data_IF_118500221020
#
_entry.id   IF_118500221020
#
_cell.length_a   1.000
_cell.length_b   1.000
_cell.length_c   1.000
_cell.angle_alpha   90.00
_cell.angle_beta   90.00
_cell.angle_gamma   90.00
#
_symmetry.space_group_name_H-M   'P 1'
#
loop_
_entity.id
_entity.type
_entity.pdbx_description
1 polymer ?
#
# COMPACT_ATOMS: atom_id res chain seq x y z
N UNK A 1 -1.30 19.54 -15.84
CA UNK A 1 -1.14 19.45 -14.79
C UNK A 1 -2.28 19.18 -13.55
N UNK A 2 -2.06 17.70 -13.62
CA UNK A 2 -3.48 17.39 -12.59
C UNK A 2 -3.09 17.81 -11.50
N UNK A 3 -3.91 18.43 -10.11
CA UNK A 3 -4.12 18.59 -8.79
C UNK A 3 -3.28 17.80 -8.14
N UNK A 4 -2.26 17.71 -7.24
CA UNK A 4 -1.48 16.80 -6.60
C UNK A 4 -2.70 16.28 -5.69
N UNK A 5 -2.49 14.95 -5.50
CA UNK A 5 -3.25 14.04 -4.38
C UNK A 5 -2.88 15.03 -3.18
N UNK A 6 -3.79 15.42 -1.94
CA UNK A 6 -3.55 16.28 -0.91
C UNK A 6 -2.52 15.36 0.02
N UNK A 7 -3.16 13.89 -0.08
CA UNK A 7 -2.09 12.93 0.49
C UNK A 7 -1.24 12.76 0.10
N UNK A 8 -0.67 12.84 -1.31
CA UNK A 8 0.69 12.88 -1.59
C UNK A 8 1.21 13.68 -1.38
N UNK A 9 1.14 14.82 -1.05
CA UNK A 9 1.64 15.94 -0.69
C UNK A 9 1.98 15.75 0.70
N UNK A 10 1.32 15.32 1.98
CA UNK A 10 1.93 15.71 3.08
C UNK A 10 2.01 13.87 3.34
N UNK A 11 2.71 12.99 2.23
CA UNK A 11 3.41 11.55 2.60
C UNK A 11 2.12 11.07 3.63
N UNK A 12 1.28 10.95 3.86
CA UNK A 12 0.30 10.16 4.79
C UNK A 12 -1.07 10.48 4.45
N UNK A 13 -2.48 9.58 4.83
CA UNK A 13 -3.65 9.90 4.73
C UNK A 13 -3.96 11.04 5.44
N UNK A 14 -4.81 12.40 4.60
CA UNK A 14 -5.59 13.30 5.81
C UNK A 14 -6.98 12.27 6.00
N UNK A 15 -7.17 12.26 7.33
CA UNK A 15 -8.57 11.57 8.12
C UNK A 15 -9.60 12.53 7.75
N UNK A 16 -11.04 12.32 8.06
CA UNK A 16 -11.75 13.43 8.14
C UNK A 16 -12.00 14.57 9.14
N UNK A 17 -11.59 14.19 9.99
CA UNK A 17 -11.20 15.07 11.20
C UNK A 17 -9.73 16.05 11.10
N UNK A 18 -9.60 15.72 9.84
CA UNK A 18 -8.37 16.63 9.69
C UNK A 18 -6.94 16.27 10.41
N UNK A 19 -6.44 15.36 10.71
CA UNK A 19 -4.87 13.88 11.40
C UNK A 19 -5.35 13.74 10.14
N UNK A 20 -4.24 12.96 10.49
CA UNK A 20 -3.24 11.83 9.46
C UNK A 20 -3.62 10.37 10.12
N UNK A 21 -3.24 9.45 8.80
CA UNK A 21 -2.53 7.92 9.43
C UNK A 21 -1.11 7.90 8.60
N UNK A 22 -0.60 7.55 9.52
CA UNK A 22 0.56 7.08 9.26
C UNK A 22 0.62 5.15 8.96
N UNK A 23 1.31 5.17 8.46
CA UNK A 23 1.18 3.43 7.31
C UNK A 23 2.80 2.72 7.30
N UNK A 24 3.18 2.44 8.13
CA UNK A 24 4.84 2.05 7.56
C UNK A 24 4.72 0.37 6.90
N UNK A 25 5.18 0.09 6.36
CA UNK A 25 5.61 -0.99 5.74
C UNK A 25 5.67 -2.31 6.26
N UNK A 26 4.91 -3.17 6.19
CA UNK A 26 5.14 -4.44 6.75
C UNK A 26 5.01 -5.53 5.49
N UNK A 27 6.30 -5.92 4.90
CA UNK A 27 6.09 -6.49 3.54
C UNK A 27 5.86 -8.10 3.78
N UNK A 28 4.55 -8.48 2.93
CA UNK A 28 4.31 -9.72 3.41
C UNK A 28 3.24 -10.19 4.46
N UNK A 29 2.88 -8.62 5.46
CA UNK A 29 2.60 -8.78 6.81
C UNK A 29 3.54 -9.12 7.75
N UNK A 30 4.50 -9.99 7.48
CA UNK A 30 5.63 -10.05 8.54
C UNK A 30 6.17 -9.22 9.11
N UNK A 31 6.23 -8.98 10.70
CA UNK A 31 7.25 -8.06 11.30
C UNK A 31 7.78 -9.15 12.51
N UNK A 32 9.08 -8.15 12.60
CA UNK A 32 9.65 -8.25 13.96
C UNK A 32 8.94 -7.97 14.94
N UNK A 33 9.55 -8.70 16.39
CA UNK A 33 8.55 -8.58 17.84
C UNK A 33 9.40 -7.03 18.03
N UNK A 34 10.63 -6.86 17.59
CA UNK A 34 10.94 -5.55 17.94
C UNK A 34 10.48 -4.34 17.07
N UNK A 35 9.90 -4.69 15.89
CA UNK A 35 9.19 -3.47 15.22
C UNK A 35 8.11 -3.35 15.66
N UNK A 36 7.08 -4.82 16.31
CA UNK A 36 5.96 -4.13 17.02
C UNK A 36 6.05 -4.05 17.98
N UNK A 37 7.56 -3.93 18.85
CA UNK A 37 7.38 -3.00 20.03
C UNK A 37 7.35 -1.22 19.91
N UNK A 38 8.06 -0.91 18.78
CA UNK A 38 8.24 0.15 17.98
C UNK A 38 7.21 1.00 17.73
N UNK A 39 5.80 -0.06 17.33
CA UNK A 39 4.81 0.52 16.34
C UNK A 39 3.99 0.90 17.88
N UNK A 40 3.71 0.35 18.51
CA UNK A 40 3.30 0.59 20.24
C UNK A 40 3.94 1.55 20.86
N UNK A 41 5.13 1.64 20.98
CA UNK A 41 5.58 2.84 21.43
C UNK A 41 5.57 4.07 21.08
N UNK A 42 5.33 4.48 19.74
CA UNK A 42 5.30 5.44 18.75
C UNK A 42 4.02 5.77 18.90
N UNK A 43 2.64 5.15 18.79
CA UNK A 43 1.50 4.87 19.10
C UNK A 43 1.05 5.74 20.53
N UNK A 44 1.65 5.14 21.54
CA UNK A 44 1.93 6.03 22.88
C UNK A 44 2.51 7.48 23.11
N UNK A 45 3.68 7.18 22.58
CA UNK A 45 4.38 8.55 22.41
C UNK A 45 3.40 9.87 21.83
N UNK A 46 2.96 9.45 20.64
CA UNK A 46 1.81 10.59 19.79
C UNK A 46 0.35 10.21 19.97
N UNK A 47 -0.03 9.44 20.97
CA UNK A 47 -1.32 9.27 21.07
C UNK A 47 -2.06 9.00 20.23
N UNK A 48 -1.70 8.13 19.59
CA UNK A 48 -2.10 7.54 17.90
C UNK A 48 -3.26 6.31 18.55
N UNK A 49 -4.37 5.87 17.61
CA UNK A 49 -5.05 5.10 17.31
C UNK A 49 -4.50 3.96 16.90
N UNK A 50 -4.76 3.05 17.11
CA UNK A 50 -3.56 1.95 16.33
C UNK A 50 -4.77 0.90 15.61
N UNK A 51 -4.60 0.04 14.35
CA UNK A 51 -5.25 -0.87 13.68
C UNK A 51 -4.77 -1.82 12.86
N UNK A 52 -4.83 -3.09 12.89
CA UNK A 52 -4.30 -4.07 12.21
C UNK A 52 -5.39 -3.73 11.26
N UNK A 53 -5.15 -3.54 9.45
CA UNK A 53 -6.08 -3.33 8.85
C UNK A 53 -5.57 -3.90 7.53
N UNK A 54 -7.01 -4.92 6.86
CA UNK A 54 -7.12 -6.14 5.72
C UNK A 54 -5.68 -5.34 4.53
N UNK A 55 -4.91 -4.63 4.92
CA UNK A 55 -3.56 -4.65 4.20
C UNK A 55 -2.94 -5.58 4.64
N UNK A 56 -2.62 -5.89 5.85
CA UNK A 56 -2.16 -6.89 6.66
C UNK A 56 -0.89 -6.34 7.44
N UNK A 57 -1.01 -4.72 7.98
CA UNK A 57 -0.45 -3.39 8.73
C UNK A 57 -0.89 -3.25 9.63
N UNK A 58 -0.18 -2.84 10.61
CA UNK A 58 -0.81 -1.54 11.30
C UNK A 58 -0.76 -0.44 11.01
N UNK A 59 -2.13 0.21 10.46
CA UNK A 59 -2.29 1.61 10.67
C UNK A 59 -1.84 2.45 11.67
N UNK A 60 -1.42 3.67 11.59
CA UNK A 60 -1.25 4.27 13.40
C UNK A 60 -2.46 5.78 12.63
N UNK A 61 -3.39 5.94 13.44
CA UNK A 61 -4.70 6.89 12.96
C UNK A 61 -4.48 8.44 14.09
N UNK A 62 -4.38 9.24 13.78
CA UNK A 62 -4.74 10.69 14.83
C UNK A 62 -3.54 11.65 14.28
N UNK A 63 -2.57 11.03 14.07
CA UNK A 63 -1.41 11.93 13.56
C UNK A 63 -1.51 13.03 13.39
N UNK A 64 -1.10 14.31 14.38
CA UNK A 64 -1.07 15.65 13.28
C UNK A 64 -0.01 16.04 12.83
N UNK A 65 -0.18 17.19 12.22
CA UNK A 65 0.49 17.50 10.74
C UNK A 65 2.03 17.99 11.18
N UNK A 66 2.73 18.61 12.22
CA UNK A 66 3.67 18.79 12.57
C UNK A 66 4.45 17.73 13.68
N UNK A 67 3.93 16.88 13.97
CA UNK A 67 4.11 15.82 14.08
C UNK A 67 4.58 14.55 13.62
N UNK A 68 4.19 14.84 11.65
CA UNK A 68 4.80 13.70 11.11
C UNK A 68 5.85 13.36 10.93
N UNK A 69 6.78 14.16 10.65
CA UNK A 69 8.15 14.11 10.96
C UNK A 69 9.07 13.40 11.78
N UNK A 70 8.50 13.67 13.03
CA UNK A 70 8.80 12.56 14.23
C UNK A 70 8.51 11.33 14.54
N UNK A 71 7.39 11.79 14.28
CA UNK A 71 6.85 9.66 14.00
C UNK A 71 7.85 9.26 12.73
N UNK A 72 7.55 9.83 11.55
CA UNK A 72 8.62 9.20 10.44
C UNK A 72 10.29 8.94 11.33
N UNK A 73 10.94 9.90 12.14
CA UNK A 73 12.08 9.65 12.10
C UNK A 73 12.32 8.54 12.93
N UNK A 74 11.06 8.14 14.04
CA UNK A 74 11.23 7.06 15.13
C UNK A 74 11.22 5.84 14.02
N UNK A 75 10.10 6.13 13.08
CA UNK A 75 9.62 4.71 12.65
C UNK A 75 10.85 4.02 11.46
N UNK A 76 11.89 5.20 10.66
CA UNK A 76 13.04 4.93 10.07
C UNK A 76 13.93 4.25 10.72
N UNK A 77 14.68 5.14 11.95
CA UNK A 77 15.57 4.77 12.46
C UNK A 77 14.95 3.06 12.87
N UNK A 78 13.88 2.97 13.31
CA UNK A 78 13.79 1.48 13.47
C UNK A 78 13.62 0.21 12.19
N UNK A 79 14.19 0.86 11.32
CA UNK A 79 14.17 0.28 9.90
C UNK A 79 12.97 -0.02 9.26
N UNK A 80 11.73 1.40 9.31
CA UNK A 80 10.70 0.74 8.67
C UNK A 80 11.02 2.11 7.27
N UNK A 81 10.36 1.42 6.30
CA UNK A 81 9.78 2.52 5.64
C UNK A 81 8.32 3.06 5.06
N UNK A 82 7.97 4.04 4.47
CA UNK A 82 6.53 4.34 4.18
C UNK A 82 5.97 3.16 3.59
N UNK A 83 4.88 2.93 3.68
CA UNK A 83 3.65 1.87 2.87
C UNK A 83 3.07 2.50 1.73
N UNK A 84 3.53 3.61 1.64
CA UNK A 84 3.15 4.43 0.50
C UNK A 84 1.10 4.25 0.33
N UNK A 85 0.34 4.46 1.36
CA UNK A 85 -1.00 3.92 1.71
C UNK A 85 -1.34 5.54 1.26
N UNK A 86 -1.02 6.42 0.72
CA UNK A 86 -1.12 7.36 0.01
C UNK A 86 -0.87 7.38 -1.56
N UNK A 87 -1.22 8.49 -2.48
CA UNK A 87 -0.96 8.23 -3.51
C UNK A 87 -1.89 7.19 -4.78
N UNK A 88 -1.09 7.08 -5.66
CA UNK A 88 -1.66 5.60 -6.70
C UNK A 88 -0.22 4.91 -6.78
N UNK A 89 -0.42 4.11 -5.71
CA UNK A 89 0.60 3.12 -5.84
C UNK A 89 0.59 1.61 -5.20
N UNK A 90 1.71 1.10 -5.69
CA UNK A 90 1.63 -0.10 -4.80
C UNK A 90 0.99 -0.29 -3.11
N UNK A 91 0.22 -0.72 -2.55
CA UNK A 91 -0.15 -1.18 -1.38
C UNK A 91 0.04 -1.60 -0.52
N UNK A 92 0.02 -3.04 -0.80
CA UNK A 92 0.52 -4.17 0.05
C UNK A 92 0.46 -5.65 -0.92
N UNK A 93 1.57 -6.63 -0.56
CA UNK A 93 1.59 -7.86 -0.87
C UNK A 93 1.03 -8.54 0.13
N UNK A 94 -0.46 -8.79 0.03
CA UNK A 94 -0.93 -10.09 1.03
C UNK A 94 -0.52 -11.61 0.71
N UNK A 95 -0.21 -12.06 2.10
CA UNK A 95 0.32 -13.41 1.96
C UNK A 95 -0.29 -14.49 3.55
N UNK A 96 -0.42 -15.64 2.68
CA UNK A 96 -0.57 -16.40 3.90
C UNK A 96 0.32 -16.93 4.45
N UNK A 97 0.29 -17.88 5.93
CA UNK A 97 1.93 -18.48 6.33
C UNK A 97 2.64 -19.57 5.32
N UNK A 98 2.34 -19.26 4.66
CA UNK A 98 3.18 -20.37 3.06
C UNK A 98 3.52 -21.60 3.70
N UNK A 99 4.36 -22.28 2.89
CA UNK A 99 5.13 -23.67 3.22
C UNK A 99 5.59 -23.79 4.53
N UNK A 100 6.00 -22.76 5.04
CA UNK A 100 7.01 -23.23 6.36
C UNK A 100 6.01 -23.64 7.61
N UNK A 101 4.92 -22.62 7.71
CA UNK A 101 3.93 -22.90 9.01
C UNK A 101 2.80 -23.50 9.07
N UNK A 102 2.02 -23.62 7.44
CA UNK A 102 0.75 -23.92 7.00
C UNK A 102 1.19 -25.54 6.14
N UNK A 103 1.00 -26.43 7.43
CA UNK A 103 0.99 -28.20 7.11
C UNK A 103 0.33 -28.31 5.20
N UNK A 104 -0.40 -27.54 4.82
CA UNK A 104 -1.05 -27.28 3.41
C UNK A 104 -0.39 -26.67 2.09
N UNK A 105 0.66 -25.83 2.80
CA UNK A 105 1.59 -24.63 2.14
C UNK A 105 2.24 -25.90 0.71
N UNK A 106 2.11 -25.25 -0.08
CA UNK A 106 2.90 -26.23 -1.05
C UNK A 106 4.14 -25.40 -1.55
N UNK A 107 4.29 -23.61 -1.60
CA UNK A 107 5.13 -23.08 -2.33
C UNK A 107 5.58 -22.30 -0.66
N UNK A 108 6.97 -21.13 -0.45
CA UNK A 108 6.73 -20.32 0.39
C UNK A 108 6.18 -18.82 -0.04
N UNK A 109 5.40 -18.63 0.13
CA UNK A 109 4.45 -17.33 -0.42
C UNK A 109 4.78 -16.58 0.74
N UNK A 110 4.85 -16.58 1.79
CA UNK A 110 5.52 -15.61 2.55
C UNK A 110 7.17 -14.31 2.12
N UNK A 111 7.98 -15.39 1.10
CA UNK A 111 8.63 -15.10 0.84
C UNK A 111 8.74 -14.69 -0.70
N UNK A 112 7.72 -14.78 -1.00
CA UNK A 112 7.62 -14.04 -2.46
C UNK A 112 6.68 -13.31 -2.34
N UNK A 113 5.96 -13.06 -1.37
CA UNK A 113 5.06 -11.91 -1.17
C UNK A 113 6.51 -10.62 -0.49
N UNK A 114 7.55 -10.69 0.57
CA UNK A 114 8.15 -10.01 0.62
C UNK A 114 8.83 -9.65 -0.35
N UNK A 115 9.10 -10.45 -1.60
CA UNK A 115 10.13 -10.07 -2.70
C UNK A 115 9.31 -8.69 -3.99
N UNK A 116 7.98 -9.57 -4.24
CA UNK A 116 7.43 -9.15 -4.80
C UNK A 116 7.16 -7.79 -3.77
N UNK A 117 6.61 -7.09 -2.71
CA UNK A 117 6.76 -5.94 -2.18
C UNK A 117 7.74 -5.09 -2.35
N UNK A 118 9.17 -5.70 -2.03
CA UNK A 118 10.27 -4.67 -1.88
C UNK A 118 10.79 -4.50 -3.87
N UNK A 119 10.16 -5.19 -4.38
CA UNK A 119 10.49 -5.13 -5.85
C UNK A 119 9.55 -3.44 -6.31
N UNK A 120 8.20 -3.90 -6.06
CA UNK A 120 7.26 -2.54 -6.49
C UNK A 120 7.06 -1.94 -5.54
N UNK A 121 7.59 -1.63 -4.45
CA UNK A 121 7.28 -0.65 -3.41
C UNK A 121 7.65 0.94 -4.25
N UNK A 122 7.00 1.62 -4.01
CA UNK A 122 6.72 3.15 -4.27
C UNK A 122 6.35 3.33 -6.22
N UNK A 123 6.52 2.28 -6.73
CA UNK A 123 5.80 2.96 -8.03
C UNK A 123 4.63 2.79 -7.94
N UNK A 124 4.39 4.33 -8.93
CA UNK A 124 3.08 4.95 -9.40
C UNK A 124 2.36 4.39 -10.50
N UNK A 125 1.55 4.27 -10.35
CA UNK A 125 0.68 3.89 -11.39
C UNK A 125 -0.96 4.29 -11.62
N UNK A 126 -1.17 4.53 -12.57
CA UNK A 126 -3.03 5.16 -12.77
C UNK A 126 -4.11 5.40 -11.65
N UNK A 127 -3.76 3.67 -10.96
CA UNK A 127 -4.57 3.67 -10.01
C UNK A 127 -3.81 2.70 -8.38
N UNK A 128 -4.20 2.57 -7.57
CA UNK A 128 -3.55 1.83 -6.40
C UNK A 128 -3.75 0.39 -6.66
N UNK A 129 -2.75 -0.30 -6.74
CA UNK A 129 -2.66 -1.86 -6.92
C UNK A 129 -2.42 -2.72 -5.75
N UNK A 130 -3.01 -3.40 -5.79
CA UNK A 130 -2.59 -4.77 -4.70
C UNK A 130 -2.40 -6.24 -4.99
N UNK A 131 -1.64 -7.13 -4.59
CA UNK A 131 -1.69 -8.16 -4.46
C UNK A 131 -2.08 -9.16 -3.59
N UNK A 132 -2.03 -10.12 -3.85
CA UNK A 132 -1.97 -11.61 -2.74
C UNK A 132 -1.27 -12.95 -3.15
N UNK A 133 -0.42 -13.04 -2.04
CA UNK A 133 0.15 -14.28 -2.60
C UNK A 133 -0.08 -15.55 -1.68
N UNK A 134 -0.94 -17.06 -2.23
CA UNK A 134 -1.41 -17.99 -1.62
C UNK A 134 -0.27 -19.12 -1.90
N UNK A 135 0.17 -19.44 -0.70
CA UNK A 135 1.18 -20.88 -0.93
C UNK A 135 0.41 -21.84 -1.09
N UNK A 136 -0.80 -22.09 -1.43
CA UNK A 136 -1.56 -23.25 -2.23
C UNK A 136 -3.12 -23.02 -2.54
N UNK A 137 -3.41 -23.73 -3.27
CA UNK A 137 -4.88 -23.76 -3.71
C UNK A 137 -6.36 -23.32 -3.14
N UNK A 138 -5.77 -23.15 -1.41
CA UNK A 138 -6.78 -23.13 -0.50
C UNK A 138 -7.20 -21.62 -0.76
N UNK A 139 -6.03 -20.47 -1.43
CA UNK A 139 -6.84 -18.88 -1.63
C UNK A 139 -6.39 -18.51 -0.37
N UNK A 140 -5.88 -18.83 1.13
CA UNK A 140 -6.22 -17.74 2.81
C UNK A 140 -5.88 -16.35 2.25
N UNK A 141 -4.45 -15.87 1.04
CA UNK A 141 -4.62 -14.60 1.00
C UNK A 141 -5.73 -13.59 0.12
N UNK A 142 -6.38 -14.45 0.11
CA UNK A 142 -7.50 -14.04 -1.12
C UNK A 142 -6.65 -12.67 -3.04
N UNK A 143 -6.30 -14.25 -3.38
CA UNK A 143 -4.97 -14.11 -4.52
C UNK A 143 -6.46 -13.20 -5.89
N UNK A 144 -7.13 -14.07 -5.54
CA UNK A 144 -7.86 -13.79 -6.85
C UNK A 144 -8.58 -12.14 -6.78
N UNK A 145 -9.18 -11.77 -5.54
CA UNK A 145 -9.63 -10.30 -5.47
C UNK A 145 -8.95 -8.93 -5.61
N UNK A 146 -7.43 -9.12 -6.33
CA UNK A 146 -6.64 -8.79 -5.96
C UNK A 146 -5.75 -8.30 -7.54
N UNK A 147 -5.50 -6.90 -8.18
CA UNK A 147 -5.03 -6.64 -9.40
C UNK A 147 -4.33 -7.70 -9.74
N UNK A 148 -3.04 -8.66 -9.00
CA UNK A 148 -1.90 -9.47 -9.24
C UNK A 148 -2.20 -10.40 -8.13
N UNK A 149 -2.99 -11.40 -8.44
CA UNK A 149 -3.04 -12.92 -7.36
C UNK A 149 -1.69 -13.95 -7.50
N UNK A 150 -1.37 -14.47 -7.02
CA UNK A 150 -0.49 -15.77 -7.29
C UNK A 150 -0.77 -16.49 -6.46
N UNK A 151 -1.15 -17.95 -7.06
CA UNK A 151 -1.38 -18.74 -6.22
C UNK A 151 -0.34 -20.02 -5.92
N UNK A 152 0.15 -20.87 -5.23
CA UNK A 152 1.15 -21.54 -5.33
C UNK A 152 0.56 -23.01 -6.08
N UNK A 153 1.24 -23.76 -6.68
CA UNK A 153 0.64 -25.30 -7.39
C UNK A 153 2.13 -26.16 -7.21
N UNK A 154 2.05 -27.54 -6.90
CA UNK A 154 3.10 -28.15 -6.68
C UNK A 154 4.51 -28.23 -7.98
N UNK A 155 3.55 -27.65 -8.91
CA UNK A 155 4.84 -27.27 -10.31
C UNK A 155 4.78 -25.78 -10.33
N UNK A 156 4.54 -24.57 -9.39
CA UNK A 156 5.16 -23.46 -9.44
C UNK A 156 4.32 -22.67 -9.30
N UNK A 157 4.01 -21.38 -9.71
CA UNK A 157 3.21 -20.67 -9.49
C UNK A 157 2.09 -20.54 -10.67
N UNK A 158 0.58 -19.95 -10.21
CA UNK A 158 0.01 -19.98 -10.98
C UNK A 158 -0.78 -17.79 -10.82
N UNK A 159 -0.44 -17.06 -11.91
CA UNK A 159 -0.77 -15.80 -11.84
C UNK A 159 -1.78 -15.63 -12.30
N UNK A 160 -3.06 -14.59 -11.75
CA UNK A 160 -3.89 -14.51 -11.63
C UNK A 160 -3.86 -12.50 -11.95
N UNK A 161 -4.96 -12.06 -12.54
CA UNK A 161 -4.87 -10.95 -13.09
C UNK A 161 -6.03 -9.89 -13.33
N UNK A 162 -6.10 -8.42 -13.20
CA UNK A 162 -7.35 -8.26 -13.10
C UNK A 162 -8.42 -8.27 -12.07
N UNK A 163 -8.40 -8.72 -11.03
CA UNK A 163 -9.23 -8.86 -10.02
C UNK A 163 -9.61 -7.72 -9.46
N UNK A 164 -10.79 -7.38 -8.47
CA UNK A 164 -11.18 -6.12 -7.75
C UNK A 164 -11.82 -6.63 -6.41
N UNK A 165 -11.66 -6.45 -5.49
CA UNK A 165 -12.42 -6.84 -4.34
C UNK A 165 -13.40 -5.68 -4.41
N UNK A 166 -13.40 -4.42 -4.64
CA UNK A 166 -13.87 -3.42 -4.17
C UNK A 166 -15.25 -2.99 -4.58
N UNK A 167 -15.95 -1.83 -5.15
CA UNK A 167 -17.18 -1.68 -4.82
C UNK A 167 -17.56 -2.33 -6.46
N UNK A 168 -17.51 -3.00 -7.31
CA UNK A 168 -17.53 -3.81 -8.50
C UNK A 168 -16.62 -5.16 -8.72
N UNK A 169 -16.91 -5.98 -7.47
CA UNK A 169 -16.06 -6.97 -7.65
C UNK A 169 -15.80 -7.68 -8.90
N UNK A 170 -14.51 -8.44 -8.89
CA UNK A 170 -13.99 -8.89 -9.99
C UNK A 170 -13.59 -10.22 -9.62
N UNK A 171 -13.82 -11.40 -10.26
CA UNK A 171 -12.45 -12.43 -9.89
C UNK A 171 -11.44 -12.22 -10.82
N UNK A 172 -10.06 -12.54 -10.44
CA UNK A 172 -8.92 -12.27 -11.53
C UNK A 172 -8.69 -13.51 -12.39
N UNK A 173 -8.71 -13.28 -13.46
CA UNK A 173 -8.38 -13.79 -14.46
C UNK A 173 -7.28 -15.25 -14.52
N UNK A 174 -7.23 -16.13 -14.95
CA UNK A 174 -5.83 -16.81 -14.68
C UNK A 174 -5.18 -16.70 -15.78
N UNK A 175 -4.25 -15.89 -15.61
CA UNK A 175 -3.28 -15.47 -17.06
C UNK A 175 -2.33 -16.73 -17.19
N UNK A 176 -1.71 -16.96 -16.12
CA UNK A 176 -0.59 -18.09 -16.50
C UNK A 176 -0.56 -18.99 -15.40
N UNK A 177 -0.20 -20.34 -15.91
CA UNK A 177 0.45 -21.31 -14.67
C UNK A 177 1.72 -22.36 -15.04
N UNK A 178 2.33 -22.75 -13.62
CA UNK A 178 2.84 -23.27 -13.05
C UNK A 178 4.48 -22.58 -13.64
N UNK A 179 4.34 -20.89 -13.51
CA UNK A 179 5.24 -20.40 -13.66
C UNK A 179 6.62 -20.85 -12.71
N UNK A 180 7.60 -20.59 -13.39
CA UNK A 180 8.86 -20.83 -12.29
C UNK A 180 8.27 -19.22 -11.52
N UNK A 181 9.57 -18.99 -10.12
CA UNK A 181 9.24 -17.61 -9.81
C UNK A 181 10.00 -16.47 -10.51
N UNK A 182 11.26 -16.41 -11.63
CA UNK A 182 11.58 -15.91 -12.49
C UNK A 182 10.84 -15.55 -13.31
N UNK A 183 10.03 -16.49 -14.25
CA UNK A 183 9.20 -16.15 -15.42
C UNK A 183 7.56 -15.89 -14.29
N UNK A 184 7.29 -15.41 -13.54
CA UNK A 184 6.45 -15.22 -12.55
C UNK A 184 6.63 -13.43 -12.88
N UNK A 185 7.88 -13.07 -12.14
CA UNK A 185 8.26 -11.80 -11.76
C UNK A 185 8.25 -10.93 -13.48
N UNK A 186 8.83 -11.65 -14.00
CA UNK A 186 8.97 -11.31 -15.46
C UNK A 186 7.41 -11.27 -16.16
N UNK A 187 6.87 -12.14 -15.87
CA UNK A 187 5.23 -11.64 -16.33
C UNK A 187 4.60 -10.65 -15.49
N UNK A 188 4.42 -10.58 -14.39
CA UNK A 188 4.06 -9.37 -13.74
C UNK A 188 4.50 -7.77 -14.05
N UNK A 189 6.18 -7.99 -13.99
CA UNK A 189 6.74 -6.86 -14.72
C UNK A 189 5.97 -5.93 -15.93
N UNK A 190 6.43 -6.60 -16.88
CA UNK A 190 5.55 -6.62 -18.33
C UNK A 190 3.91 -6.30 -18.32
N UNK A 191 3.28 -7.16 -17.28
CA UNK A 191 1.93 -6.75 -17.26
C UNK A 191 1.81 -5.49 -16.94
N UNK A 192 2.43 -5.24 -15.63
CA UNK A 192 2.22 -3.77 -14.71
C UNK A 192 2.64 -2.70 -15.90
N UNK A 193 4.12 -2.50 -16.42
CA UNK A 193 4.63 -1.59 -17.07
C UNK A 193 3.33 -1.40 -17.80
N UNK A 194 2.96 -2.54 -18.96
CA UNK A 194 1.89 -2.47 -20.33
C UNK A 194 0.52 -1.56 -19.82
N UNK A 195 0.08 -1.94 -18.54
CA UNK A 195 -0.70 -1.47 -18.06
C UNK A 195 -0.67 0.51 -17.38
N UNK A 196 0.51 0.53 -16.79
CA UNK A 196 0.87 1.63 -16.43
C UNK A 196 1.00 2.68 -18.00
N UNK A 197 1.43 2.04 -18.53
CA UNK A 197 1.37 3.08 -20.16
C UNK A 197 0.59 3.45 -21.19
N UNK A 198 -0.66 1.89 -21.00
CA UNK A 198 -2.02 2.43 -21.84
C UNK A 198 -3.09 2.51 -20.62
N UNK A 199 -3.26 2.29 -19.71
CA UNK A 199 -4.54 2.83 -18.79
C UNK A 199 -4.94 4.16 -18.66
N UNK A 200 -5.96 4.54 -18.34
CA UNK A 200 -6.24 6.19 -18.33
C UNK A 200 -6.40 6.03 -16.82
N UNK A 201 -5.87 7.83 -16.58
CA UNK A 201 -6.09 7.95 -15.37
C UNK A 201 -7.21 7.73 -14.42
N UNK A 202 -6.70 6.82 -13.29
CA UNK A 202 -7.64 6.46 -11.91
C UNK A 202 -8.54 4.90 -12.46
N UNK A 203 -8.09 4.47 -14.03
CA UNK A 203 -8.75 3.32 -14.22
C UNK A 203 -8.03 2.37 -13.58
N UNK A 204 -8.96 1.21 -12.82
CA UNK A 204 -8.04 0.01 -12.08
C UNK A 204 -7.83 -0.88 -13.42
N UNK A 205 -7.09 -1.96 -12.82
CA UNK A 205 -6.23 -3.10 -13.78
C UNK A 205 -7.51 -3.88 -14.33
N UNK A 206 -9.02 -4.01 -13.54
CA UNK A 206 -10.14 -5.16 -13.78
C UNK A 206 -10.77 -4.44 -15.04
N UNK A 207 -11.05 -2.87 -14.84
CA UNK A 207 -11.68 -2.18 -15.90
C UNK A 207 -10.94 -1.87 -17.42
N UNK A 208 -9.67 -1.21 -17.02
CA UNK A 208 -8.75 -1.72 -18.29
C UNK A 208 -8.75 -2.42 -19.31
N UNK A 209 -8.61 -3.79 -18.27
CA UNK A 209 -8.85 -5.40 -19.10
C UNK A 209 -10.10 -5.38 -19.97
N UNK A 210 -10.98 -4.60 -19.25
CA UNK A 210 -12.55 -5.08 -19.62
C UNK A 210 -12.80 -4.46 -20.70
N UNK A 211 -12.22 -2.82 -21.09
CA UNK A 211 -12.46 -2.08 -21.90
C UNK A 211 -10.60 -2.45 -22.95
N UNK A 212 -9.90 -3.06 -22.96
CA UNK A 212 -9.06 -3.64 -23.92
C UNK A 212 -9.63 -4.70 -25.04
N UNK A 213 -9.47 -3.99 -26.31
CA UNK A 213 -9.65 -4.80 -27.47
C UNK A 213 -8.98 -5.92 -27.23
N UNK A 214 -9.27 -7.13 -27.69
CA UNK A 214 -8.64 -8.63 -27.46
C UNK A 214 -8.72 -8.85 -25.82
N UNK A 215 -9.08 -8.26 -24.95
CA UNK A 215 -8.63 -8.15 -23.10
C UNK A 215 -7.73 -9.36 -23.02
N UNK A 216 -7.83 -10.11 -22.12
CA UNK A 216 -6.76 -11.10 -21.71
C UNK A 216 -5.70 -11.87 -22.68
N UNK A 217 -6.55 -12.32 -23.99
CA UNK A 217 -5.58 -12.96 -24.76
C UNK A 217 -4.52 -12.30 -25.37
N UNK A 218 -5.00 -10.67 -25.56
CA UNK A 218 -4.38 -9.68 -26.13
C UNK A 218 -2.97 -9.18 -25.23
N UNK A 219 -3.66 -9.34 -24.13
CA UNK A 219 -2.47 -8.98 -23.06
C UNK A 219 -1.65 -9.92 -22.92
N UNK A 220 -1.56 -11.66 -23.19
CA UNK A 220 -0.94 -12.21 -23.08
C UNK A 220 -0.39 -12.17 -23.98
N UNK A 221 -0.32 -12.10 -25.26
CA UNK A 221 0.53 -11.88 -26.61
C UNK A 221 1.62 -11.05 -26.35
N UNK A 222 1.05 -10.01 -26.19
CA UNK A 222 2.21 -8.69 -25.28
C UNK A 222 3.19 -9.21 -24.35
N UNK A 223 2.79 -9.72 -23.23
CA UNK A 223 3.25 -10.24 -22.04
C UNK A 223 4.77 -10.99 -22.47
N UNK A 224 3.60 -12.11 -23.22
CA UNK A 224 4.91 -14.07 -23.22
C UNK A 224 5.44 -13.75 -24.89
N UNK A 225 4.61 -13.39 -26.05
CA UNK A 225 5.05 -13.60 -26.98
C UNK A 225 5.64 -12.38 -28.16
N UNK A 226 5.88 -11.50 -26.85
CA UNK A 226 6.13 -9.78 -27.18
C UNK A 226 5.50 -9.62 -28.97
N UNK A 227 4.57 -9.36 -29.42
CA UNK A 227 3.96 -9.37 -30.17
C UNK A 227 3.86 -8.45 -30.47
N UNK A 228 3.93 -6.59 -29.96
CA UNK A 228 4.21 -5.43 -30.39
C UNK A 228 5.79 -5.32 -30.11
N UNK A 229 6.71 -6.18 -29.91
CA UNK A 229 8.00 -6.07 -29.79
C UNK A 229 8.67 -4.87 -29.34
N UNK A 230 8.19 -4.95 -27.70
CA UNK A 230 8.38 -3.95 -26.59
C UNK A 230 8.73 -4.74 -25.65
N UNK A 231 8.62 -5.98 -25.34
CA UNK A 231 9.09 -6.42 -24.33
C UNK A 231 10.51 -5.88 -23.44
N UNK A 232 11.45 -5.74 -23.99
CA UNK A 232 12.67 -5.04 -24.10
C UNK A 232 12.75 -3.57 -23.22
N UNK A 233 12.05 -2.80 -23.75
CA UNK A 233 11.63 -1.49 -23.31
C UNK A 233 10.85 -1.86 -21.84
N UNK A 234 9.60 -2.95 -22.26
CA UNK A 234 8.75 -3.10 -20.84
C UNK A 234 10.03 -3.34 -19.63
N UNK A 235 10.92 -4.11 -19.52
CA UNK A 235 11.66 -4.69 -18.85
C UNK A 235 12.73 -3.35 -18.30
N UNK A 236 13.23 -3.23 -19.63
CA UNK A 236 14.18 -1.73 -19.29
C UNK A 236 13.52 -0.56 -18.08
N UNK A 237 11.92 -0.16 -18.29
CA UNK A 237 11.33 0.71 -17.71
C UNK A 237 11.30 0.07 -16.18
N UNK A 238 10.64 -1.02 -15.99
CA UNK A 238 10.94 -1.59 -15.08
C UNK A 238 12.11 -1.28 -13.98
N UNK A 239 13.17 -1.73 -14.51
CA UNK A 239 14.23 -2.15 -14.02
C UNK A 239 14.80 -0.50 -13.48
N UNK A 240 14.15 0.77 -14.08
CA UNK A 240 14.63 1.92 -13.99
C UNK A 240 13.58 1.95 -12.89
N UNK A 241 12.71 1.87 -12.71
CA UNK A 241 11.68 1.96 -11.55
C UNK A 241 12.19 1.58 -10.23
N UNK A 242 12.73 0.67 -10.44
CA UNK A 242 12.97 0.04 -9.40
C UNK A 242 14.32 0.34 -8.90
N UNK A 243 15.35 0.61 -9.50
CA UNK A 243 16.62 1.43 -9.21
C UNK A 243 16.55 2.96 -8.73
N UNK A 244 15.91 3.79 -9.21
CA UNK A 244 15.10 5.09 -8.27
C UNK A 244 14.28 4.80 -7.31
N UNK A 245 13.85 3.86 -6.51
CA UNK A 245 13.19 4.01 -5.45
C UNK A 245 14.20 4.13 -4.31
N UNK A 246 13.25 5.50 -3.66
CA UNK A 246 13.83 6.14 -2.48
C UNK A 246 12.50 5.95 -1.47
N UNK A 247 12.80 5.90 -0.41
CA UNK A 247 11.88 6.21 0.45
C UNK A 247 11.43 8.04 0.99
N UNK A 248 10.11 7.79 0.55
CA UNK A 248 9.78 9.04 0.95
C UNK A 248 10.17 9.68 2.15
N UNK A 249 9.71 8.99 3.13
CA UNK A 249 9.60 9.65 5.24
C UNK A 249 11.08 10.20 4.69
N UNK A 250 12.15 9.46 4.50
CA UNK A 250 13.36 9.49 4.72
C UNK A 250 14.05 10.39 4.22
N UNK A 251 13.74 10.78 2.82
CA UNK A 251 14.15 11.76 1.56
C UNK A 251 13.80 12.53 2.31
N UNK A 252 12.41 13.12 2.82
CA UNK A 252 11.80 14.30 3.35
C UNK A 252 12.76 14.59 4.84
N UNK A 253 12.73 13.60 5.74
CA UNK A 253 14.02 14.30 6.91
C UNK A 253 14.80 14.41 6.83
N UNK A 254 15.68 13.97 5.90
CA UNK A 254 16.99 14.73 5.37
C UNK A 254 16.59 15.78 4.32
N UNK A 255 16.07 16.48 4.07
CA UNK A 255 15.74 17.89 3.36
C UNK A 255 15.02 19.03 3.75
N UNK A 256 15.65 20.08 4.81
CA UNK A 256 15.03 21.03 5.43
C UNK A 256 13.91 21.83 4.73
N UNK A 257 14.06 22.10 3.30
CA UNK A 257 12.81 22.28 2.48
C UNK A 257 11.70 22.07 2.32
N UNK A 258 11.78 20.57 2.27
CA UNK A 258 10.61 19.45 2.52
C UNK A 258 10.19 19.57 3.86
N UNK A 259 10.44 19.51 4.98
CA UNK A 259 10.25 19.86 6.12
C UNK A 259 9.79 20.98 6.35
N UNK A 260 9.74 22.15 6.04
CA UNK A 260 9.00 23.59 6.23
C UNK A 260 7.38 23.50 6.07
N UNK A 261 7.03 22.24 4.83
CA UNK A 261 5.72 21.76 4.89
C UNK A 261 4.69 21.37 6.21
N UNK A 262 5.47 20.41 7.02
CA UNK A 262 4.64 20.27 8.63
C UNK A 262 4.91 21.40 8.99
N UNK A 263 5.39 22.49 9.50
CA UNK A 263 4.87 23.51 10.00
C UNK A 263 4.26 24.20 9.86
N UNK A 264 3.34 23.85 11.67
CA UNK A 264 1.99 24.97 11.59
C UNK A 264 2.39 26.55 11.03
N UNK A 265 1.50 27.11 10.40
CA UNK A 265 2.05 28.26 10.06
C UNK A 265 1.26 29.16 10.97
N UNK A 266 0.39 28.74 11.78
CA UNK A 266 -0.13 29.73 12.87
C UNK A 266 1.03 29.92 14.30
N UNK A 267 1.13 31.09 14.60
CA UNK A 267 2.10 31.83 15.69
C UNK A 267 0.90 31.41 17.08
N UNK A 268 0.43 29.98 16.78
CA UNK A 268 0.24 29.32 17.66
C UNK A 268 0.41 28.19 18.22
N UNK A 269 1.53 27.91 19.63
CA UNK A 269 1.76 26.75 19.90
C UNK A 269 0.36 25.54 20.62
N UNK A 270 -0.88 26.14 20.47
CA UNK A 270 -2.09 25.37 20.74
C UNK A 270 -2.27 24.60 19.96
N UNK A 271 -3.03 23.27 20.94
CA UNK A 271 -3.44 22.58 19.65
C UNK A 271 -4.72 22.92 18.91
N UNK A 272 -4.73 22.24 18.00
CA UNK A 272 -5.88 23.14 16.76
C UNK A 272 -7.06 22.45 17.82
N UNK A 273 -8.20 24.02 17.80
CA UNK A 273 -9.34 23.24 18.73
C UNK A 273 -10.21 22.12 18.00
N UNK A 274 -10.25 22.29 16.81
CA UNK A 274 -11.23 21.51 16.17
C UNK A 274 -10.74 19.87 16.12
N UNK A 275 -9.62 19.48 16.17
CA UNK A 275 -9.20 18.07 16.40
C UNK A 275 -9.56 18.05 17.63
N UNK A 276 -10.51 17.03 18.39
CA UNK A 276 -11.29 16.68 19.53
C UNK A 276 -11.41 15.33 19.43
N UNK A 277 -10.45 14.75 20.32
CA UNK A 277 -10.36 13.62 20.44
C UNK A 277 -11.04 13.01 22.18
N UNK A 278 -11.80 11.76 21.28
CA UNK A 278 -12.59 11.19 23.47
C UNK A 278 -11.37 9.84 23.12
N UNK A 279 -11.52 8.91 24.76
CA UNK A 279 -11.06 7.78 24.77
C UNK A 279 -12.11 6.54 24.60
N UNK A 280 -12.18 5.89 23.42
CA UNK A 280 -13.18 4.39 23.61
C UNK A 280 -11.85 3.15 23.24
N UNK A 281 -12.68 2.23 24.07
CA UNK A 281 -11.83 0.73 24.03
C UNK A 281 -10.64 1.55 24.55
N UNK A 282 -9.96 2.01 25.47
CA UNK A 282 -8.84 1.89 25.06
C UNK A 282 -8.05 2.91 24.55
N UNK A 283 -8.30 3.35 23.40
CA UNK A 283 -7.96 4.27 22.17
C UNK A 283 -8.39 5.68 22.05
N UNK A 284 -7.68 6.20 22.01
CA UNK A 284 -7.68 7.90 21.12
C UNK A 284 -8.79 7.52 19.70
N UNK A 285 -10.29 8.34 19.65
CA UNK A 285 -10.67 8.36 18.27
C UNK A 285 -11.34 9.84 17.96
N UNK A 286 -11.56 9.96 16.80
CA UNK A 286 -11.95 11.70 16.82
C UNK A 286 -13.56 11.77 17.59
N UNK A 287 -13.75 12.60 18.22
CA UNK A 287 -15.13 13.20 18.98
C UNK A 287 -15.88 13.46 17.75
N UNK A 288 -17.19 12.73 18.06
CA UNK A 288 -18.52 13.11 17.11
C UNK A 288 -19.12 14.83 17.13
N UNK A 289 -19.99 14.54 16.11
CA UNK A 289 -19.84 16.29 16.53
C UNK A 289 -20.96 16.55 17.94
N UNK A 290 -21.64 16.02 18.34
CA UNK A 290 -22.50 15.56 19.86
C UNK A 290 -21.33 16.30 21.11
N UNK A 291 -20.30 15.04 20.78
CA UNK A 291 -19.46 15.10 22.05
C UNK A 291 -18.27 16.53 21.89
N UNK A 292 -18.33 17.20 20.50
CA UNK A 292 -17.62 18.08 20.45
C UNK A 292 -18.60 19.59 21.09
N UNK A 293 -19.77 19.42 20.48
CA UNK A 293 -20.70 20.32 21.53
C UNK A 293 -20.60 20.45 22.51
N UNK A 294 -20.58 19.41 23.46
CA UNK A 294 -20.44 19.24 25.03
C UNK A 294 -19.55 19.80 25.94
N UNK A 295 -18.34 20.01 24.43
CA UNK A 295 -17.45 20.49 25.62
C UNK A 295 -17.20 22.06 25.26
N UNK A 296 -17.97 22.93 24.52
CA UNK A 296 -18.05 23.99 24.23
C UNK A 296 -18.59 24.83 25.69
N UNK A 297 -17.64 25.75 26.21
CA UNK A 297 -18.32 26.25 27.45
C UNK A 297 -19.71 26.80 27.44
N UNK A 298 -20.90 26.45 27.92
CA UNK A 298 -21.80 27.42 27.63
C UNK A 298 -21.42 29.20 27.66
N UNK A 299 -21.68 29.96 26.63
CA UNK A 299 -21.41 31.40 27.10
C UNK A 299 -22.68 31.44 27.38
N UNK A 300 -22.30 31.56 29.23
CA UNK A 300 -23.03 32.61 29.93
C UNK A 300 -23.31 33.89 29.24
N UNK A 301 -24.52 34.13 28.76
CA UNK A 301 -25.07 35.34 28.43
C UNK A 301 -25.31 37.01 29.39
#
# INVERSE_FOLDING_TARGET
VGLQDTNDTFLANMQKDGTFSVVPRVAGGEITPDKLITLGEVAKEFDLYTKITGGQRVDLFGAKLNDLPAIWERLVDAGFETGHAYGKALRTVKSCVGSTWCRYGVQDSVQLAIDLEHRYKGIRAPHKIKFGVSGCTRECAEAQSKDFGVIATENGWNLYVAGNGGMRPRHADLFAQDLDTDSLIRAVDRFMMFYIRTADRLQRTARWLENLEGGLDYVYDVVFNDSLGIAEDLDNQMARLIENYQCEWKTTLEDPDKLKRFRQMINDDGDDPYVVTVEEREQPRPATAEEKLERIPAVSV
#
